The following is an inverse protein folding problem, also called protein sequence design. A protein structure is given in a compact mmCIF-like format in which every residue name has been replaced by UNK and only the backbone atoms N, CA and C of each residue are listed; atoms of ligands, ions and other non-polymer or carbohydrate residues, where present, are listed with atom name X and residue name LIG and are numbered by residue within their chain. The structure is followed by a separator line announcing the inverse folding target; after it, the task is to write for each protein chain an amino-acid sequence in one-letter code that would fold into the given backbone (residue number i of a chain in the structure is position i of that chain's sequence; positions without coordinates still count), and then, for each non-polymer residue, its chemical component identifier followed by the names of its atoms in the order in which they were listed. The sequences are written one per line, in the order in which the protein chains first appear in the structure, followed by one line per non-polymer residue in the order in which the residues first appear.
data_IF_259469004007
#
_entry.id   IF_259469004007
#
_cell.length_a   1.000
_cell.length_b   1.000
_cell.length_c   1.000
_cell.angle_alpha   90.00
_cell.angle_beta   90.00
_cell.angle_gamma   90.00
#
_symmetry.space_group_name_H-M   'P 1'
#
loop_
_entity.id
_entity.type
_entity.pdbx_description
1 polymer ?
#
# COMPACT_ATOMS: atom_id res chain seq x y z
N UNK A 1 7.39 -17.55 -1.41
CA UNK A 1 5.50 -16.72 -1.01
C UNK A 1 4.77 -16.86 -2.30
N UNK A 2 3.35 -17.21 -1.74
CA UNK A 2 2.54 -17.66 -2.88
C UNK A 2 2.13 -15.60 -3.46
N UNK A 3 2.21 -16.26 -4.96
CA UNK A 3 2.77 -15.39 -5.82
C UNK A 3 1.86 -14.03 -5.78
N UNK A 4 1.01 -13.90 -5.34
CA UNK A 4 -0.10 -13.44 -5.75
C UNK A 4 -0.34 -12.31 -4.13
N UNK A 5 0.09 -12.41 -2.65
CA UNK A 5 -0.20 -11.34 -2.09
C UNK A 5 0.43 -10.61 -1.82
N UNK A 6 0.35 -9.85 -0.54
CA UNK A 6 1.09 -8.75 -0.20
C UNK A 6 0.99 -8.53 1.34
N UNK A 7 1.95 -8.76 2.25
CA UNK A 7 1.31 -8.65 3.52
C UNK A 7 1.56 -7.25 4.42
N UNK A 8 0.45 -6.99 4.91
CA UNK A 8 0.05 -5.70 5.77
C UNK A 8 0.40 -6.22 7.27
N UNK A 9 0.75 -5.19 7.56
CA UNK A 9 1.59 -5.09 8.94
C UNK A 9 -0.17 -4.72 10.01
N UNK A 10 -0.63 -5.96 11.00
CA UNK A 10 -1.50 -5.97 11.82
C UNK A 10 -2.08 -4.03 12.46
N UNK A 11 -0.49 -3.81 12.93
CA UNK A 11 -0.73 -2.24 13.68
C UNK A 11 -0.51 -1.25 12.47
N UNK A 12 -0.15 -1.76 11.51
CA UNK A 12 -0.79 -0.53 10.31
C UNK A 12 -2.15 -0.40 9.81
N UNK A 13 -3.31 -1.35 9.94
CA UNK A 13 -4.00 -1.32 9.95
C UNK A 13 -4.96 -0.98 10.93
N UNK A 14 -4.50 -0.98 12.10
CA UNK A 14 -5.41 -0.57 13.33
C UNK A 14 -5.09 1.18 13.34
N UNK A 15 -3.97 1.35 13.14
CA UNK A 15 -3.35 2.66 13.16
C UNK A 15 -3.92 3.71 11.73
N UNK A 16 -4.69 2.81 10.43
CA UNK A 16 -5.05 3.68 9.81
C UNK A 16 -7.06 2.96 9.45
N UNK A 17 -7.44 2.94 10.55
CA UNK A 17 -8.78 2.69 10.43
C UNK A 17 -9.51 3.29 9.84
N UNK A 18 -9.46 4.46 10.17
CA UNK A 18 -10.53 5.49 9.46
C UNK A 18 -9.89 6.13 8.27
N UNK A 19 -8.68 5.72 8.15
CA UNK A 19 -7.81 6.07 6.26
C UNK A 19 -7.46 4.95 5.32
N UNK A 20 -8.55 4.22 4.85
CA UNK A 20 -8.21 3.04 4.35
C UNK A 20 -7.29 3.45 3.27
N UNK A 21 -7.19 4.34 2.71
CA UNK A 21 -6.18 4.99 1.66
C UNK A 21 -4.96 4.77 2.06
N UNK A 22 -4.26 5.11 3.01
CA UNK A 22 -3.19 4.91 3.91
C UNK A 22 -3.42 3.34 3.49
N UNK A 23 -3.68 2.25 3.82
CA UNK A 23 -3.08 0.98 3.41
C UNK A 23 -3.21 0.28 2.00
N UNK A 24 -4.53 1.16 1.27
CA UNK A 24 -4.15 0.72 -0.27
C UNK A 24 -2.53 1.51 -0.49
N UNK A 25 -2.23 2.91 -0.08
CA UNK A 25 -0.76 3.22 -0.71
C UNK A 25 -0.20 2.25 -0.22
N UNK A 26 0.14 1.97 0.92
CA UNK A 26 1.57 0.62 1.73
C UNK A 26 1.33 -0.12 1.06
N UNK A 27 -0.04 -1.00 0.54
CA UNK A 27 0.07 -2.19 -0.18
C UNK A 27 0.55 -1.64 -1.89
N UNK A 28 -0.06 -0.99 -2.22
CA UNK A 28 0.37 -0.88 -3.85
C UNK A 28 2.31 -0.36 -3.51
N UNK A 29 2.80 0.14 -2.58
CA UNK A 29 3.89 0.23 -2.55
C UNK A 29 5.01 -0.67 -1.92
N UNK A 30 4.41 -2.10 -1.46
CA UNK A 30 4.79 -2.78 -1.15
C UNK A 30 4.83 -4.50 -2.20
N UNK A 31 3.97 -4.02 -2.76
CA UNK A 31 3.29 -4.95 -4.29
C UNK A 31 4.66 -4.59 -5.33
N UNK A 32 4.46 -3.53 -5.40
CA UNK A 32 5.82 -2.08 -6.61
C UNK A 32 7.47 -3.04 -6.19
N UNK A 33 7.52 -2.71 -4.57
CA UNK A 33 8.76 -3.96 -4.08
C UNK A 33 9.07 -5.21 -4.47
N UNK A 34 8.04 -5.69 -4.20
CA UNK A 34 8.12 -7.22 -4.33
C UNK A 34 8.03 -7.54 -5.73
N UNK A 35 7.88 -6.91 -6.97
CA UNK A 35 8.08 -7.14 -8.58
C UNK A 35 9.21 -6.46 -8.98
N UNK A 36 10.01 -5.96 -7.76
CA UNK A 36 11.28 -4.95 -8.33
C UNK A 36 12.68 -5.62 -7.75
N UNK A 37 12.35 -6.02 -6.35
CA UNK A 37 13.33 -6.18 -5.34
C UNK A 37 14.12 -5.04 -4.92
N UNK A 38 13.45 -4.05 -4.96
CA UNK A 38 14.29 -2.63 -4.70
C UNK A 38 13.61 -1.73 -4.33
N UNK A 39 14.06 -0.59 -3.64
CA UNK A 39 13.42 0.44 -3.50
C UNK A 39 12.41 1.15 -4.66
N UNK A 40 11.29 1.75 -4.63
CA UNK A 40 10.46 1.42 -5.36
C UNK A 40 10.04 3.14 -6.20
N UNK A 41 10.36 3.83 -7.03
CA UNK A 41 10.34 5.12 -7.36
C UNK A 41 8.94 4.96 -7.80
N UNK A 42 8.16 6.22 -6.64
CA UNK A 42 7.01 6.43 -6.43
C UNK A 42 6.50 7.74 -6.11
N UNK A 43 5.61 8.61 -6.96
CA UNK A 43 5.54 10.16 -6.46
C UNK A 43 3.74 9.99 -6.22
N UNK A 44 3.42 11.33 -6.17
CA UNK A 44 1.88 11.77 -5.82
C UNK A 44 1.27 11.75 -7.45
N UNK A 45 1.96 11.73 -8.43
CA UNK A 45 1.76 11.55 -9.44
C UNK A 45 1.23 10.28 -10.13
N UNK A 46 2.22 9.57 -10.14
CA UNK A 46 1.90 8.51 -10.52
C UNK A 46 0.83 7.59 -9.62
N UNK A 47 0.65 7.63 -8.46
CA UNK A 47 -0.49 7.18 -7.61
C UNK A 47 -1.85 7.51 -8.14
N UNK A 48 -2.24 8.96 -8.90
CA UNK A 48 -2.95 9.34 -9.25
C UNK A 48 -3.28 9.16 -10.55
N UNK A 49 -2.12 8.58 -10.89
CA UNK A 49 -2.38 8.29 -12.54
C UNK A 49 -3.05 6.85 -12.44
N UNK A 50 -2.57 6.29 -11.95
CA UNK A 50 -3.32 4.63 -11.50
C UNK A 50 -4.50 4.68 -10.85
N UNK A 51 -4.97 5.48 -10.10
CA UNK A 51 -5.93 5.97 -9.76
C UNK A 51 -6.76 7.43 -9.82
N UNK A 52 -7.75 7.29 -10.99
CA UNK A 52 -7.98 9.11 -11.27
C UNK A 52 -9.00 9.18 -10.06
N UNK A 53 -9.61 8.75 -9.20
CA UNK A 53 -10.67 9.01 -8.37
C UNK A 53 -9.41 9.59 -7.10
N UNK A 54 -8.11 9.17 -7.08
CA UNK A 54 -8.07 9.63 -6.09
C UNK A 54 -6.68 11.25 -6.03
N UNK A 55 -7.09 12.09 -5.33
CA UNK A 55 -6.69 13.65 -5.83
C UNK A 55 -4.92 13.09 -5.25
N UNK A 56 -4.29 14.35 -6.20
CA UNK A 56 -2.96 14.32 -5.83
C UNK A 56 -2.99 14.67 -4.54
N UNK A 57 -3.18 15.88 -3.69
CA UNK A 57 -3.18 16.28 -2.32
C UNK A 57 -3.33 14.94 -1.54
N UNK A 58 -4.59 13.80 -1.63
CA UNK A 58 -4.70 12.81 -0.77
C UNK A 58 -3.51 11.83 -1.08
N UNK A 59 -2.56 11.67 -2.16
CA UNK A 59 -1.51 10.96 -2.31
C UNK A 59 -0.58 10.97 -1.87
N UNK A 60 -0.12 12.88 -1.67
CA UNK A 60 0.57 13.58 -1.21
C UNK A 60 0.51 12.97 0.49
N UNK A 61 -0.62 13.72 1.35
CA UNK A 61 -0.62 13.07 2.54
C UNK A 61 -0.41 11.79 2.88
N UNK A 62 -1.05 10.94 2.09
CA UNK A 62 -0.89 8.96 1.96
C UNK A 62 0.50 8.84 2.26
N UNK A 63 1.09 9.41 1.33
CA UNK A 63 3.01 9.08 1.36
C UNK A 63 3.20 9.72 2.53
N UNK A 64 3.57 11.10 2.63
CA UNK A 64 3.80 11.82 3.75
C UNK A 64 3.22 10.75 5.42
N UNK A 65 2.45 10.99 5.35
CA UNK A 65 1.91 10.01 6.71
C UNK A 65 2.73 8.57 7.04
N UNK A 66 2.61 8.00 5.63
CA UNK A 66 3.42 6.34 6.12
C UNK A 66 4.95 6.44 6.32
N UNK A 67 5.04 7.95 5.54
CA UNK A 67 6.81 8.17 6.08
C UNK A 67 6.76 8.76 7.47
N UNK A 68 6.27 9.47 8.02
CA UNK A 68 6.40 10.02 9.16
C UNK A 68 5.58 9.25 10.77
N UNK A 69 4.75 8.40 10.07
CA UNK A 69 4.90 6.77 10.82
C UNK A 69 5.68 5.78 10.95
N UNK A 70 6.55 6.33 10.48
CA UNK A 70 8.10 5.00 10.26
C UNK A 70 6.99 3.40 9.51
N UNK A 71 6.09 3.67 8.44
CA UNK A 71 5.55 2.76 7.18
C UNK A 71 6.61 2.21 6.19
N UNK A 72 7.10 3.91 5.67
CA UNK A 72 7.79 3.79 4.52
C UNK A 72 9.31 4.52 5.01
N UNK A 73 10.11 4.06 4.27
CA UNK A 73 11.13 4.75 4.40
C UNK A 73 11.29 5.67 3.08
N UNK A 74 11.63 6.89 3.34
CA UNK A 74 11.77 7.38 1.63
C UNK A 74 13.19 7.89 1.40
N UNK A 75 14.01 6.93 0.66
CA UNK A 75 15.20 8.02 0.33
C UNK A 75 15.27 8.57 -1.19
N UNK A 76 15.79 9.81 -0.58
CA UNK A 76 15.89 10.98 -1.52
C UNK A 76 17.17 11.67 -2.09
N UNK A 77 17.20 11.32 -3.45
CA UNK A 77 18.10 11.69 -4.19
C UNK A 77 17.93 13.11 -5.18
N UNK A 78 18.65 14.30 -4.93
CA UNK A 78 18.70 15.32 -5.76
C UNK A 78 17.87 15.14 -7.58
N UNK A 79 17.16 15.80 -7.77
CA UNK A 79 16.64 15.48 -9.24
C UNK A 79 15.82 14.42 -9.55
N UNK A 80 15.97 13.24 -8.35
CA UNK A 80 15.15 12.12 -8.66
C UNK A 80 13.95 12.44 -7.77
N UNK A 81 12.66 11.48 -8.23
CA UNK A 81 11.99 10.70 -7.81
C UNK A 81 11.85 9.98 -6.21
N UNK A 82 11.80 10.27 -4.74
CA UNK A 82 11.97 9.43 -3.93
C UNK A 82 11.71 8.01 -3.77
N UNK A 83 12.71 7.25 -3.59
CA UNK A 83 12.93 6.19 -3.91
C UNK A 83 12.08 4.93 -2.41
N UNK A 84 11.07 4.54 -2.46
CA UNK A 84 10.21 4.27 -1.57
C UNK A 84 10.63 2.45 -1.13
N UNK A 85 10.78 2.30 0.72
CA UNK A 85 10.79 0.98 0.50
C UNK A 85 10.06 0.55 1.89
N UNK A 86 9.33 -0.61 2.00
CA UNK A 86 8.28 -1.03 2.98
C UNK A 86 9.04 -0.99 4.37
N UNK A 87 8.61 -1.03 5.54
CA UNK A 87 8.85 -1.48 6.87
C UNK A 87 7.79 -2.36 7.25
N UNK A 88 8.05 -2.96 8.13
CA UNK A 88 7.48 -3.99 9.08
C UNK A 88 7.17 -2.66 10.60
N UNK A 89 7.26 -1.37 10.32
CA UNK A 89 7.15 -0.71 11.41
C UNK A 89 8.54 -0.15 11.90
N UNK A 90 8.09 0.14 13.34
CA UNK A 90 9.62 0.82 13.98
C UNK A 90 9.93 0.18 15.16
N UNK A 91 10.74 -0.70 15.45
CA UNK A 91 11.42 -1.45 16.63
C UNK A 91 12.45 -1.01 17.16
N UNK A 92 12.43 -0.23 18.23
CA UNK A 92 13.37 0.56 19.03
C UNK A 92 14.00 1.84 18.62
N UNK A 93 12.25 2.48 17.79
CA UNK A 93 12.29 3.61 17.10
C UNK A 93 13.48 3.63 16.06
N UNK A 94 13.73 2.35 15.39
CA UNK A 94 14.53 1.92 14.17
C UNK A 94 13.29 1.65 13.57
N UNK A 95 13.56 2.32 11.66
CA UNK A 95 12.55 1.42 11.12
C UNK A 95 12.68 0.21 10.19
N UNK A 96 11.82 -0.95 10.47
CA UNK A 96 12.40 -2.21 9.92
C UNK A 96 11.91 -2.68 8.60
N UNK A 97 13.02 -2.36 8.11
CA UNK A 97 13.09 -2.19 6.25
C UNK A 97 12.99 -3.39 5.82
N UNK A 98 11.96 -3.71 4.61
CA UNK A 98 11.68 -5.02 3.44
C UNK A 98 13.15 -5.38 3.31
N UNK A 99 13.54 -6.39 3.48
CA UNK A 99 14.89 -7.40 2.80
C UNK A 99 14.78 -8.19 1.60
N UNK A 100 15.15 -7.89 0.14
CA UNK A 100 15.00 -8.98 -0.64
C UNK A 100 15.23 -10.03 -0.04
N UNK A 101 16.64 -10.25 -0.07
CA UNK A 101 17.23 -11.51 0.42
C UNK A 101 16.81 -12.61 1.15
N UNK A 102 15.68 -11.86 2.00
CA UNK A 102 14.70 -12.86 3.04
C UNK A 102 13.52 -13.39 2.30
N UNK A 103 12.86 -14.47 2.45
CA UNK A 103 12.28 -15.05 1.84
C UNK A 103 10.88 -14.76 2.07
N UNK A 104 10.64 -13.75 3.83
CA UNK A 104 9.64 -13.13 4.33
C UNK A 104 9.99 -11.56 4.26
N UNK A 105 10.74 -11.41 3.25
CA UNK A 105 11.30 -9.86 3.65
C UNK A 105 12.04 -9.02 4.37
N UNK A 106 12.16 -10.05 5.87
CA UNK A 106 12.88 -9.24 6.75
C UNK A 106 11.92 -9.25 7.70
N UNK A 107 10.47 -9.82 7.37
CA UNK A 107 9.50 -9.90 8.37
C UNK A 107 9.78 -10.32 10.04
N UNK A 108 9.89 -9.56 11.44
CA UNK A 108 9.97 -10.00 12.78
C UNK A 108 9.37 -11.15 12.94
N UNK A 109 9.39 -12.21 13.17
CA UNK A 109 8.24 -13.04 14.25
C UNK A 109 7.27 -12.93 14.97
N UNK A 110 6.98 -11.72 15.71
CA UNK A 110 6.29 -11.18 16.55
C UNK A 110 5.08 -10.21 15.63
N UNK A 111 5.63 -9.47 14.31
CA UNK A 111 4.80 -9.02 13.56
C UNK A 111 3.85 -9.85 12.94
N UNK A 112 2.45 -9.34 13.50
CA UNK A 112 1.59 -9.59 13.13
C UNK A 112 1.19 -9.43 11.51
N UNK A 113 0.51 -10.06 10.53
CA UNK A 113 0.29 -9.79 9.20
C UNK A 113 -0.59 -10.14 8.37
N UNK A 114 -1.62 -9.68 8.12
CA UNK A 114 -2.67 -10.16 7.02
C UNK A 114 -2.24 -10.07 5.89
N UNK A 115 -2.92 -11.04 4.90
CA UNK A 115 -2.48 -11.27 3.58
C UNK A 115 -3.06 -10.25 2.51
N UNK A 116 -3.55 -9.06 1.77
CA UNK A 116 -4.05 -8.65 0.60
C UNK A 116 -3.89 -9.50 -0.61
N UNK A 117 -4.67 -9.60 -1.35
CA UNK A 117 -4.39 -10.45 -3.03
C UNK A 117 -3.99 -9.09 -3.86
N UNK A 118 -2.71 -9.78 -4.33
CA UNK A 118 -2.17 -8.12 -5.68
C UNK A 118 -3.12 -8.04 -6.65
N UNK A 119 -3.67 -9.29 -7.09
CA UNK A 119 -4.89 -9.18 -8.16
C UNK A 119 -5.77 -8.30 -8.09
N UNK A 120 -6.23 -7.33 -6.86
CA UNK A 120 -7.17 -5.99 -6.50
C UNK A 120 -6.55 -5.18 -7.43
N UNK A 121 -5.04 -4.97 -7.38
CA UNK A 121 -4.64 -4.15 -8.34
C UNK A 121 -4.76 -4.67 -9.64
N UNK A 122 -3.96 -5.57 -9.85
CA UNK A 122 -3.21 -6.07 -11.38
C UNK A 122 -4.63 -6.32 -12.10
N UNK A 123 -5.73 -6.85 -11.66
CA UNK A 123 -6.67 -7.23 -12.29
C UNK A 123 -7.74 -6.09 -12.56
N UNK A 124 -7.95 -4.96 -11.50
CA UNK A 124 -8.76 -4.54 -11.62
C UNK A 124 -8.67 -2.96 -11.72
N UNK A 125 -7.57 -2.48 -11.23
CA UNK A 125 -6.75 -1.25 -11.02
C UNK A 125 -5.79 -1.11 -12.56
N UNK A 126 -5.54 -2.26 -12.81
CA UNK A 126 -4.46 -2.45 -13.94
C UNK A 126 -2.73 -2.60 -12.75
N UNK A 127 -1.91 -2.58 -13.78
CA UNK A 127 -0.49 -2.60 -13.67
C UNK A 127 0.18 -1.30 -13.85
N UNK A 128 0.54 -0.76 -12.53
CA UNK A 128 1.74 -0.07 -12.50
C UNK A 128 3.02 -0.52 -12.41
N UNK A 129 3.58 0.12 -13.34
CA UNK A 129 5.28 -0.45 -13.49
C UNK A 129 6.15 1.37 -13.73
N UNK A 130 6.80 1.49 -12.20
CA UNK A 130 7.66 2.61 -11.95
C UNK A 130 8.49 2.58 -12.72
N UNK A 131 9.33 3.33 -13.38
CA UNK A 131 10.11 3.61 -13.74
C UNK A 131 11.43 4.14 -13.41
N UNK A 132 13.23 5.18 -13.91
CA UNK A 132 13.98 4.68 -13.32
C UNK A 132 13.81 6.74 -12.53
N UNK A 133 13.26 6.58 -12.00
CA UNK A 133 13.07 8.29 -10.66
C UNK A 133 13.09 9.59 -11.48
N UNK A 134 12.46 9.32 -12.83
CA UNK A 134 12.98 10.37 -13.97
C UNK A 134 12.00 10.57 -14.41
N UNK A 135 11.03 9.30 -14.97
CA UNK A 135 9.88 9.03 -15.50
C UNK A 135 8.73 8.44 -15.07
N UNK A 136 7.82 9.37 -15.45
CA UNK A 136 6.30 9.10 -15.15
C UNK A 136 6.14 7.85 -14.78
N UNK A 137 5.52 6.88 -13.53
CA UNK A 137 5.28 5.60 -14.03
C UNK A 137 4.17 5.18 -14.96
N UNK A 138 4.52 3.92 -16.05
CA UNK A 138 3.54 3.45 -16.88
C UNK A 138 2.75 2.67 -16.19
N UNK A 139 1.22 3.01 -16.48
CA UNK A 139 -0.08 1.77 -16.39
C UNK A 139 -0.26 1.25 -17.42
N UNK A 140 -0.76 -0.08 -17.63
CA UNK A 140 -1.64 -0.53 -18.12
C UNK A 140 -2.73 -1.25 -18.21
N UNK A 141 -4.09 -1.12 -18.45
CA UNK A 141 -4.90 -1.87 -18.01
C UNK A 141 -5.31 -2.32 -19.39
N UNK A 142 -6.80 -3.31 -18.69
CA UNK A 142 -7.28 -4.12 -19.66
C UNK A 142 -9.28 -2.61 -19.94
N UNK A 143 -9.49 -2.30 -19.10
CA UNK A 143 -10.20 -0.92 -19.34
C UNK A 143 -9.53 0.15 -18.90
N UNK A 144 -10.62 1.12 -20.01
CA UNK A 144 -9.71 2.47 -19.93
C UNK A 144 -10.49 3.25 -18.54
N UNK A 145 -11.10 2.65 -17.27
CA UNK A 145 -11.58 3.34 -15.98
C UNK A 145 -11.18 1.70 -15.08
N UNK A 146 -10.19 2.30 -13.89
CA UNK A 146 -10.43 1.33 -13.20
C UNK A 146 -11.49 0.68 -12.47
N UNK A 147 -11.68 -0.30 -12.38
CA UNK A 147 -13.22 -1.16 -11.72
C UNK A 147 -12.76 -1.04 -10.35
N UNK A 148 -11.61 -0.61 -9.74
CA UNK A 148 -11.81 -0.80 -8.41
C UNK A 148 -10.95 0.94 -7.87
N UNK A 149 -11.02 1.57 -7.14
CA UNK A 149 -10.33 2.51 -6.07
C UNK A 149 -9.34 2.27 -5.27
N UNK A 150 -8.37 2.81 -4.95
CA UNK A 150 -7.49 2.20 -3.75
C UNK A 150 -8.52 2.27 -2.60
N UNK A 151 -9.45 3.62 -2.41
CA UNK A 151 -10.18 3.36 -1.29
C UNK A 151 -10.66 2.50 -0.84
N UNK A 152 -11.50 1.68 -1.96
CA UNK A 152 -11.91 0.13 -2.01
C UNK A 152 -11.25 -0.92 -1.57
N UNK A 153 -9.69 -0.83 -2.31
CA UNK A 153 -8.41 -1.75 -1.83
C UNK A 153 -8.24 -1.77 -0.17
N UNK A 154 -8.46 -0.40 0.20
CA UNK A 154 -8.11 -0.17 1.63
C UNK A 154 -9.14 -0.83 2.37
N UNK A 155 -10.69 -0.49 1.75
CA UNK A 155 -11.67 -0.79 2.87
C UNK A 155 -11.32 -2.79 3.05
N UNK A 156 -11.57 -3.06 1.94
CA UNK A 156 -11.70 -4.52 1.06
C UNK A 156 -10.40 -5.21 2.72
N UNK A 157 -8.95 -4.73 2.20
CA UNK A 157 -7.89 -4.83 3.90
C UNK A 157 -8.46 -4.83 5.52
N UNK A 158 -9.47 -3.71 5.60
CA UNK A 158 -9.69 -3.94 6.62
C UNK A 158 -10.89 -4.84 7.20
N UNK A 159 -11.63 -5.17 6.08
CA UNK A 159 -12.54 -6.21 5.94
C UNK A 159 -11.80 -7.27 6.68
N UNK A 160 -11.10 -7.43 5.69
CA UNK A 160 -10.74 -9.24 5.83
C UNK A 160 -9.37 -9.23 6.81
N UNK A 161 -9.50 -8.02 7.74
CA UNK A 161 -8.72 -8.16 9.13
C UNK A 161 -9.39 -8.08 10.17
N UNK A 162 -10.86 -8.21 9.88
CA UNK A 162 -11.58 -8.31 11.00
C UNK A 162 -11.89 -6.74 11.63
N UNK A 163 -11.97 -5.65 10.65
CA UNK A 163 -11.78 -4.38 11.30
C UNK A 163 -13.03 -3.71 10.53
N UNK A 164 -13.48 -4.29 9.45
CA UNK A 164 -14.66 -3.83 8.86
C UNK A 164 -16.11 -3.56 10.27
N UNK A 165 -16.49 -2.71 11.50
CA UNK A 165 -17.47 -2.48 12.01
C UNK A 165 -17.88 -1.61 12.34
N UNK A 166 -17.48 -0.24 11.47
CA UNK A 166 -18.34 0.86 11.39
C UNK A 166 -19.76 1.04 11.28
N UNK A 167 -20.44 0.26 10.46
CA UNK A 167 -21.73 0.50 10.42
C UNK A 167 -22.30 -1.14 10.39
N UNK A 168 -22.44 -2.03 11.43
CA UNK A 168 -23.74 -2.39 12.05
C UNK A 168 -24.87 -1.66 11.85
N UNK A 169 -25.78 -2.61 10.98
CA UNK A 169 -26.93 -1.98 10.54
C UNK A 169 -27.21 -2.64 12.18
N UNK A 170 -27.66 -2.19 12.91
CA UNK A 170 -28.92 -2.67 13.98
C UNK A 170 -30.10 -2.63 13.21
N UNK A 171 -29.99 -3.90 12.42
CA UNK A 171 -31.32 -4.18 11.56
C UNK A 171 -32.02 -5.29 12.81
N UNK A 172 -32.54 -5.09 13.74
CA UNK A 172 -34.24 -5.94 13.74
C UNK A 172 -33.20 -6.79 15.21
N UNK A 173 -33.48 -7.03 16.59
CA UNK A 173 -34.04 -7.86 17.66
C UNK A 173 -35.57 -6.95 18.29
N UNK A 174 -36.57 -7.25 17.08
CA UNK A 174 -37.51 -6.87 17.72
C UNK A 174 -38.58 -8.93 17.39
N UNK A 175 -38.12 -9.71 17.79
CA UNK A 175 -38.74 -10.73 17.83
C UNK A 175 -39.19 -11.07 19.04
#
# INVERSE_FOLDING_TARGET
MPKHYVRIPDQLLRAALHTPRVIAVYALVARTWLLRGEATPLSSQDITKFDPSFSRGAAQRALVWLIDHGWLVAARRPGLKSSLTPTWGTIRGEPRVWNAADSHAGRPPHVKTHTLDVRLFDLFMGRLIPFDGQRGARVTRYLSTPALTLDDVGSYALLMAGYGGGTTLQLEQHG
#
